data_IF_337048506301
#
_entry.id   IF_337048506301
#
_cell.length_a   1.000
_cell.length_b   1.000
_cell.length_c   1.000
_cell.angle_alpha   90.00
_cell.angle_beta   90.00
_cell.angle_gamma   90.00
#
_symmetry.space_group_name_H-M   'P 1'
#
loop_
_entity.id
_entity.type
_entity.pdbx_description
1 polymer ?
#
# COMPACT_ATOMS: atom_id res chain seq x y z
N UNK A 1 28.99 16.40 -11.17
CA UNK A 1 29.08 15.65 -11.33
C UNK A 1 27.82 14.63 -11.95
N UNK A 2 26.94 13.76 -12.93
CA UNK A 2 26.07 13.48 -13.41
C UNK A 2 24.71 14.62 -12.52
N UNK A 3 24.64 15.87 -13.14
CA UNK A 3 23.75 16.90 -12.52
C UNK A 3 23.57 17.07 -11.39
N UNK A 4 24.63 16.69 -9.86
CA UNK A 4 24.92 16.62 -8.83
C UNK A 4 25.76 17.62 -8.20
N UNK A 5 25.79 18.50 -7.52
CA UNK A 5 26.59 19.46 -6.25
C UNK A 5 27.08 18.16 -5.43
N UNK A 6 28.00 17.91 -5.07
CA UNK A 6 28.39 17.11 -3.84
C UNK A 6 29.33 18.22 -2.97
N UNK A 7 28.70 18.25 -1.85
CA UNK A 7 29.80 19.31 -0.82
C UNK A 7 31.11 18.19 0.02
N UNK A 8 30.98 18.32 1.31
CA UNK A 8 32.03 17.81 1.87
C UNK A 8 30.97 16.81 2.72
N UNK A 9 29.43 17.20 3.27
CA UNK A 9 28.85 16.81 3.95
C UNK A 9 27.70 16.39 3.10
N UNK A 10 26.98 16.90 2.37
CA UNK A 10 25.67 17.11 1.55
C UNK A 10 25.76 16.84 0.06
N UNK A 11 24.84 16.49 -0.73
CA UNK A 11 24.67 16.29 -1.85
C UNK A 11 23.02 16.54 -2.09
N UNK A 12 23.39 17.85 -3.07
CA UNK A 12 22.33 18.32 -3.43
C UNK A 12 21.69 18.82 -5.26
N UNK A 13 21.20 18.45 -6.05
CA UNK A 13 20.99 19.09 -7.26
C UNK A 13 22.37 19.76 -7.75
N UNK A 14 22.30 20.05 -9.15
CA UNK A 14 22.55 21.21 -9.28
C UNK A 14 21.84 22.29 -9.66
N UNK A 15 21.54 23.84 -9.84
CA UNK A 15 20.61 24.44 -9.71
C UNK A 15 19.53 23.65 -10.99
N UNK A 16 18.67 23.31 -10.85
CA UNK A 16 17.75 22.95 -11.53
C UNK A 16 16.46 23.82 -11.35
N UNK A 17 16.74 24.70 -12.66
CA UNK A 17 15.57 25.74 -12.40
C UNK A 17 14.19 25.36 -13.49
N UNK A 18 13.36 25.15 -13.00
CA UNK A 18 11.80 24.96 -13.67
C UNK A 18 11.27 26.51 -13.95
N UNK A 19 11.79 26.67 -15.55
CA UNK A 19 11.52 27.83 -15.82
C UNK A 19 10.44 28.02 -16.25
N UNK A 20 10.10 27.74 -16.94
CA UNK A 20 8.66 27.86 -16.84
C UNK A 20 7.36 27.24 -17.04
N UNK A 21 6.24 26.98 -17.22
CA UNK A 21 4.78 25.86 -17.14
C UNK A 21 4.99 25.30 -18.14
N UNK A 22 4.96 23.75 -18.26
CA UNK A 22 5.22 23.12 -19.42
C UNK A 22 4.11 22.76 -20.10
N UNK A 23 4.31 23.70 -21.58
CA UNK A 23 3.40 23.85 -22.61
C UNK A 23 2.98 22.86 -23.57
N UNK A 24 4.15 21.92 -23.36
CA UNK A 24 3.93 20.71 -24.32
C UNK A 24 3.99 19.01 -23.88
N UNK A 25 3.68 18.08 -24.33
CA UNK A 25 3.96 17.02 -23.71
C UNK A 25 5.54 16.16 -23.15
N UNK A 26 6.23 16.83 -24.43
CA UNK A 26 7.91 17.29 -24.41
C UNK A 26 8.41 17.25 -22.71
N UNK A 27 7.65 18.67 -22.86
CA UNK A 27 8.26 19.94 -21.40
C UNK A 27 7.83 19.03 -20.34
N UNK A 28 6.67 18.56 -19.93
CA UNK A 28 5.94 17.95 -19.10
C UNK A 28 6.97 16.43 -18.98
N UNK A 29 7.12 15.55 -19.74
CA UNK A 29 7.83 14.31 -19.76
C UNK A 29 9.67 14.92 -18.96
N UNK A 30 10.31 15.56 -19.89
CA UNK A 30 11.36 15.90 -19.00
C UNK A 30 11.49 16.57 -17.57
N UNK A 31 10.12 17.47 -17.51
CA UNK A 31 10.02 17.70 -16.21
C UNK A 31 9.96 16.71 -15.02
N UNK A 32 8.74 15.47 -15.88
CA UNK A 32 8.56 14.46 -15.01
C UNK A 32 9.91 13.60 -14.45
N UNK A 33 10.72 13.41 -15.58
CA UNK A 33 12.02 12.92 -15.52
C UNK A 33 12.95 13.39 -14.71
N UNK A 34 13.43 14.56 -14.69
CA UNK A 34 14.13 15.62 -13.87
C UNK A 34 14.01 14.89 -12.30
N UNK A 35 12.47 15.20 -12.08
CA UNK A 35 11.63 15.23 -10.87
C UNK A 35 11.78 13.96 -10.15
N UNK A 36 11.69 12.89 -10.88
CA UNK A 36 11.42 11.88 -10.34
C UNK A 36 12.36 11.00 -9.99
N UNK A 37 14.00 11.48 -11.07
CA UNK A 37 15.38 11.11 -10.64
C UNK A 37 16.00 11.90 -9.19
N UNK A 38 15.46 12.66 -9.32
CA UNK A 38 16.04 13.89 -8.10
C UNK A 38 15.53 13.48 -6.50
N UNK A 39 13.75 12.99 -6.82
CA UNK A 39 12.55 12.49 -5.69
C UNK A 39 13.43 12.20 -4.47
N UNK A 40 14.03 10.75 -4.82
CA UNK A 40 14.74 10.01 -3.94
C UNK A 40 15.97 10.91 -2.60
N UNK A 41 16.47 11.53 -3.32
CA UNK A 41 17.08 12.59 -2.53
C UNK A 41 16.55 13.61 -1.93
N UNK A 42 15.32 14.15 -2.41
CA UNK A 42 14.65 15.29 -1.29
C UNK A 42 13.62 14.75 -0.52
N UNK A 43 13.20 13.69 -0.62
CA UNK A 43 11.68 13.34 -0.42
C UNK A 43 10.82 14.15 -1.07
N UNK A 44 11.04 13.97 -2.07
CA UNK A 44 9.85 14.26 -3.05
C UNK A 44 8.71 12.83 -3.50
N UNK A 45 7.77 12.48 -2.75
CA UNK A 45 7.48 11.43 -2.87
C UNK A 45 5.99 11.56 -3.95
N UNK A 46 6.07 10.09 -4.77
CA UNK A 46 5.19 10.24 -6.20
C UNK A 46 4.05 10.48 -6.26
N UNK A 47 3.19 10.56 -4.86
CA UNK A 47 2.10 11.07 -4.79
C UNK A 47 1.51 12.61 -5.06
N UNK A 48 2.56 13.17 -4.74
CA UNK A 48 3.05 14.42 -4.53
C UNK A 48 2.83 15.01 -6.08
N UNK A 49 3.49 14.01 -7.42
CA UNK A 49 3.39 14.58 -8.32
C UNK A 49 2.60 13.57 -9.31
N UNK A 50 1.82 13.45 -8.52
CA UNK A 50 0.20 12.74 -9.04
C UNK A 50 -0.39 13.54 -10.01
N UNK A 51 -0.75 14.91 -10.13
CA UNK A 51 -1.62 15.89 -10.87
C UNK A 51 -1.01 16.08 -11.97
N UNK A 52 0.64 16.01 -11.93
CA UNK A 52 1.83 16.06 -13.02
C UNK A 52 1.32 14.95 -13.94
N UNK A 53 1.67 13.39 -13.47
CA UNK A 53 1.60 12.25 -13.98
C UNK A 53 0.38 12.29 -14.72
N UNK A 54 -0.79 12.98 -14.23
CA UNK A 54 -2.36 12.63 -14.65
C UNK A 54 -2.16 13.42 -15.91
N UNK A 55 -1.11 14.46 -15.98
CA UNK A 55 -1.34 15.22 -17.37
C UNK A 55 -0.59 14.49 -18.33
N UNK A 56 -0.25 13.65 -18.28
CA UNK A 56 1.06 12.97 -19.29
C UNK A 56 0.21 11.98 -19.94
N UNK A 57 -1.31 11.72 -19.94
CA UNK A 57 -2.23 10.71 -20.59
C UNK A 57 -2.83 11.96 -21.58
N UNK A 58 -3.38 11.02 -22.70
CA UNK A 58 -4.13 11.39 -23.90
C UNK A 58 -3.10 11.34 -24.94
N UNK A 59 -3.25 12.39 -25.81
CA UNK A 59 -2.31 12.74 -26.97
C UNK A 59 -0.90 11.87 -27.03
N UNK A 60 -0.42 11.33 -27.57
CA UNK A 60 1.09 10.74 -27.63
C UNK A 60 1.80 11.47 -28.15
N UNK A 61 1.44 12.61 -29.25
CA UNK A 61 2.23 13.30 -29.75
C UNK A 61 3.31 14.79 -28.77
N UNK A 62 4.57 14.59 -28.80
CA UNK A 62 5.75 14.97 -28.10
C UNK A 62 5.14 16.37 -27.93
N UNK A 63 4.60 17.26 -29.02
CA UNK A 63 4.40 18.68 -29.67
C UNK A 63 2.96 18.81 -29.16
N UNK A 64 1.93 17.67 -28.63
CA UNK A 64 0.50 17.77 -27.89
C UNK A 64 0.84 18.98 -27.04
N UNK A 65 -0.24 20.04 -26.73
CA UNK A 65 -0.25 20.87 -26.19
C UNK A 65 -0.78 20.48 -24.59
N UNK A 66 0.17 20.74 -23.74
CA UNK A 66 -0.94 20.81 -22.05
C UNK A 66 -0.83 21.87 -21.36
N UNK A 67 -2.33 21.62 -20.95
CA UNK A 67 -2.82 23.06 -19.63
C UNK A 67 -2.21 22.65 -18.19
N UNK A 68 -1.59 23.11 -17.67
CA UNK A 68 -1.38 23.17 -16.66
C UNK A 68 -2.08 23.32 -15.68
N UNK A 69 -2.85 22.40 -14.29
CA UNK A 69 -3.92 22.48 -13.88
C UNK A 69 -3.20 22.85 -12.64
N UNK A 70 -4.84 23.64 -11.75
CA UNK A 70 -3.95 24.42 -10.70
C UNK A 70 -3.01 23.45 -9.37
N UNK A 71 -3.73 21.89 -9.68
CA UNK A 71 -3.23 21.05 -8.73
C UNK A 71 -1.63 20.58 -9.27
N UNK A 72 -1.44 20.67 -10.65
CA UNK A 72 -0.39 20.27 -11.00
C UNK A 72 0.46 21.37 -10.67
N UNK A 73 0.07 22.97 -10.89
CA UNK A 73 0.96 24.05 -10.66
C UNK A 73 1.54 24.39 -8.69
N UNK A 74 0.38 23.73 -7.92
CA UNK A 74 0.64 23.39 -6.93
C UNK A 74 2.17 22.51 -6.43
N UNK A 75 1.76 21.14 -7.36
CA UNK A 75 3.17 20.31 -7.11
C UNK A 75 4.05 20.50 -7.86
N UNK A 76 3.98 21.37 -9.18
CA UNK A 76 5.36 22.41 -9.57
C UNK A 76 6.09 23.22 -8.27
N UNK A 77 5.25 24.05 -7.37
CA UNK A 77 5.57 24.56 -6.30
C UNK A 77 5.91 24.18 -5.40
N UNK A 78 5.69 22.55 -4.89
CA UNK A 78 6.56 22.31 -3.82
C UNK A 78 7.97 21.43 -4.24
N UNK A 79 7.90 21.08 -5.51
CA UNK A 79 9.00 20.58 -6.35
C UNK A 79 10.15 21.67 -6.34
N UNK A 80 9.56 22.52 -6.86
CA UNK A 80 10.38 23.83 -6.93
C UNK A 80 11.29 24.72 -5.49
N UNK A 81 10.57 24.50 -3.88
CA UNK A 81 10.74 24.80 -2.90
C UNK A 81 11.93 23.42 -2.43
N UNK A 82 11.58 22.14 -2.42
CA UNK A 82 12.31 21.31 -2.56
C UNK A 82 13.29 21.42 -3.35
N UNK A 83 13.84 21.51 -4.21
CA UNK A 83 15.06 21.68 -4.85
C UNK A 83 15.99 22.82 -4.27
N UNK A 84 14.93 23.94 -4.09
CA UNK A 84 15.78 25.12 -3.65
C UNK A 84 16.49 24.68 -1.74
N UNK A 85 15.39 24.23 -1.30
CA UNK A 85 15.27 23.92 0.33
C UNK A 85 16.27 23.03 1.06
N UNK A 86 16.21 21.93 0.16
CA UNK A 86 16.29 19.86 0.25
C UNK A 86 17.65 20.09 0.02
N UNK A 87 18.81 19.27 0.86
CA UNK A 87 19.52 18.68 0.41
C UNK A 87 19.31 17.05 1.26
N UNK A 88 20.14 16.25 0.49
CA UNK A 88 20.69 14.80 0.96
C UNK A 88 22.23 15.00 1.83
N UNK A 89 22.02 14.14 2.80
CA UNK A 89 23.31 13.57 3.32
C UNK A 89 24.43 12.71 2.66
N UNK A 90 25.82 13.20 2.85
CA UNK A 90 26.96 11.82 2.10
C UNK A 90 26.86 10.68 3.04
N UNK A 91 26.97 9.70 2.83
CA UNK A 91 27.42 8.55 3.53
C UNK A 91 28.97 8.58 4.05
N UNK A 92 28.84 8.73 6.06
CA UNK A 92 29.75 8.47 6.88
C UNK A 92 30.38 6.89 6.91
N UNK A 93 31.96 6.96 5.84
CA UNK A 93 32.82 5.83 6.35
C UNK A 93 32.69 5.51 7.93
N UNK A 94 31.96 4.17 8.09
CA UNK A 94 31.68 3.83 10.25
C UNK A 94 31.30 3.98 10.11
N UNK A 95 29.95 4.78 10.05
CA UNK A 95 28.76 4.39 10.39
C UNK A 95 28.01 3.72 9.39
N UNK A 96 26.79 2.76 10.86
CA UNK A 96 26.36 1.23 10.39
C UNK A 96 25.15 2.23 9.72
N UNK A 97 24.52 1.63 8.34
CA UNK A 97 23.72 1.89 7.77
C UNK A 97 22.38 1.59 8.24
N UNK A 98 21.03 2.65 8.40
CA UNK A 98 20.15 2.01 9.29
C UNK A 98 18.73 2.10 8.25
N UNK A 99 17.71 1.39 7.99
CA UNK A 99 16.21 1.31 7.49
C UNK A 99 15.44 2.01 8.03
N UNK A 100 14.53 2.77 7.81
CA UNK A 100 12.68 2.72 8.34
C UNK A 100 11.89 2.52 7.73
N UNK A 101 10.89 1.95 7.66
CA UNK A 101 9.44 1.77 6.83
C UNK A 101 8.32 2.49 8.13
N UNK A 102 7.76 3.82 7.19
CA UNK A 102 6.85 4.74 8.32
C UNK A 102 6.36 5.34 7.00
N UNK A 103 4.87 6.02 7.49
CA UNK A 103 3.97 7.06 6.77
C UNK A 103 2.46 6.27 7.24
N UNK A 104 1.63 6.59 7.08
CA UNK A 104 -0.01 6.15 6.86
C UNK A 104 -0.10 4.97 5.60
N UNK A 105 -1.16 4.04 5.51
CA UNK A 105 -1.65 3.55 4.34
C UNK A 105 -2.77 4.73 3.43
N UNK A 106 -2.52 4.64 2.26
CA UNK A 106 -1.81 3.99 1.13
C UNK A 106 -0.21 4.02 0.86
N UNK A 107 -0.24 5.06 1.92
CA UNK A 107 1.72 5.96 1.25
C UNK A 107 2.80 5.58 2.47
N UNK A 108 2.58 4.44 2.22
CA UNK A 108 4.29 3.69 2.85
C UNK A 108 5.41 3.99 2.15
N UNK A 109 6.29 4.37 3.44
CA UNK A 109 7.57 5.13 2.88
C UNK A 109 9.00 4.58 3.17
N UNK A 110 9.93 4.33 2.83
CA UNK A 110 11.36 4.01 3.35
C UNK A 110 12.03 5.17 3.70
N UNK A 111 13.15 5.08 4.34
CA UNK A 111 13.91 6.17 4.36
C UNK A 111 15.60 5.33 4.95
N UNK A 112 16.50 5.76 4.16
CA UNK A 112 17.98 4.70 4.42
C UNK A 112 18.96 6.26 5.30
N UNK A 113 19.00 5.85 6.51
CA UNK A 113 19.82 6.80 7.12
C UNK A 113 21.27 6.01 7.63
N UNK A 114 21.95 7.30 8.13
CA UNK A 114 22.82 6.98 9.13
C UNK A 114 22.37 7.67 10.44
N UNK A 115 23.11 7.03 11.87
CA UNK A 115 23.01 7.92 13.30
C UNK A 115 24.20 7.82 13.86
N UNK A 116 24.61 9.40 14.11
CA UNK A 116 25.99 10.06 15.01
C UNK A 116 25.38 10.51 15.52
N UNK A 117 25.76 9.83 17.04
CA UNK A 117 25.21 10.73 18.76
C UNK A 117 26.72 11.54 19.25
N UNK A 118 27.30 11.49 18.10
CA UNK A 118 28.43 12.79 18.38
C UNK A 118 28.02 13.94 17.95
N UNK A 119 26.78 14.52 17.05
CA UNK A 119 27.11 15.46 16.88
C UNK A 119 25.62 15.94 17.04
N UNK A 120 25.22 17.47 17.02
CA UNK A 120 24.15 17.99 17.38
C UNK A 120 22.54 17.58 16.77
N UNK A 121 22.29 17.08 15.64
CA UNK A 121 21.69 16.83 14.54
C UNK A 121 22.25 15.10 14.44
N UNK A 122 22.30 14.10 15.38
CA UNK A 122 22.30 12.92 14.69
C UNK A 122 22.16 12.06 13.51
N UNK A 123 21.00 12.74 12.88
CA UNK A 123 20.99 12.28 11.63
C UNK A 123 20.98 12.60 10.48
N UNK A 124 22.10 11.81 9.36
CA UNK A 124 22.51 11.83 8.40
C UNK A 124 21.27 10.62 7.00
N UNK A 125 20.42 11.43 6.59
CA UNK A 125 19.20 10.85 5.78
C UNK A 125 20.28 11.25 4.48
N UNK A 126 20.39 10.04 4.10
CA UNK A 126 20.64 9.66 2.81
C UNK A 126 20.06 9.68 1.75
N UNK A 127 18.62 8.58 1.59
CA UNK A 127 18.00 8.23 0.63
C UNK A 127 16.77 7.79 0.94
N UNK A 128 15.39 8.55 0.30
CA UNK A 128 13.64 8.31 0.38
C UNK A 128 14.02 7.46 -0.66
N UNK A 129 12.88 6.13 -0.10
CA UNK A 129 12.35 5.15 -0.86
C UNK A 129 10.97 5.42 -1.12
N UNK A 130 10.24 5.72 -1.79
CA UNK A 130 8.91 5.70 -2.64
C UNK A 130 8.29 4.58 -2.92
N UNK A 131 7.06 3.72 -2.94
CA UNK A 131 6.41 3.23 -3.49
C UNK A 131 6.03 3.60 -4.88
N UNK A 132 6.03 2.22 -6.09
CA UNK A 132 5.14 3.12 -7.31
C UNK A 132 3.95 3.63 -7.11
N UNK A 133 3.63 4.64 -7.77
CA UNK A 133 2.31 5.51 -7.83
C UNK A 133 1.06 4.64 -7.97
N UNK A 134 1.41 3.31 -8.88
CA UNK A 134 0.57 2.44 -9.36
C UNK A 134 0.76 1.04 -8.69
N UNK A 135 0.08 0.67 -7.80
CA UNK A 135 0.65 -0.71 -7.83
C UNK A 135 -0.07 -1.82 -8.79
N UNK A 136 1.03 -2.89 -8.98
CA UNK A 136 0.61 -3.92 -10.05
C UNK A 136 -0.82 -4.55 -9.52
N UNK A 137 -0.90 -5.13 -8.25
CA UNK A 137 -1.84 -5.91 -7.75
C UNK A 137 -2.98 -4.99 -7.67
N UNK A 138 -4.44 -5.76 -8.05
CA UNK A 138 -5.63 -5.39 -7.56
C UNK A 138 -5.76 -4.78 -5.67
N UNK A 139 -5.51 -5.71 -5.15
CA UNK A 139 -5.28 -5.64 -3.65
C UNK A 139 -3.74 -6.16 -2.99
N UNK A 140 -3.49 -5.11 -2.51
CA UNK A 140 -2.11 -4.76 -1.66
C UNK A 140 -2.47 -4.81 -0.25
N UNK A 141 -1.59 -6.02 0.46
CA UNK A 141 -1.94 -6.03 2.00
C UNK A 141 -0.56 -5.07 2.22
N UNK A 142 -1.31 -4.19 3.92
CA UNK A 142 0.17 -3.62 3.88
C UNK A 142 1.33 -4.05 4.15
N UNK A 143 1.70 -5.08 4.59
CA UNK A 143 2.80 -6.18 4.36
C UNK A 143 3.32 -6.38 3.55
N UNK A 144 2.64 -6.70 2.17
CA UNK A 144 3.36 -6.60 0.77
C UNK A 144 4.27 -5.02 0.20
N UNK A 145 3.31 -4.17 1.10
CA UNK A 145 3.78 -2.72 0.64
C UNK A 145 5.44 -2.47 1.47
N UNK A 146 5.55 -3.10 2.27
CA UNK A 146 6.46 -3.12 3.34
C UNK A 146 7.53 -3.77 2.88
N UNK A 147 7.51 -5.45 2.37
CA UNK A 147 8.35 -5.92 1.79
C UNK A 147 8.74 -5.57 0.19
N UNK A 148 7.51 -4.64 -0.14
CA UNK A 148 8.55 -3.33 -1.76
C UNK A 148 9.55 -3.04 -1.26
N UNK A 149 8.88 -2.23 -0.37
CA UNK A 149 10.28 -1.07 0.58
C UNK A 149 11.42 -1.68 1.01
N UNK A 150 11.55 -3.05 1.93
CA UNK A 150 12.30 -3.63 2.05
C UNK A 150 13.30 -4.20 1.26
N UNK A 151 12.96 -4.89 -0.38
CA UNK A 151 13.27 -5.18 -1.33
C UNK A 151 14.05 -4.11 -2.12
N UNK A 152 13.47 -3.11 -2.09
CA UNK A 152 13.76 -2.18 -2.73
C UNK A 152 15.69 -1.55 -1.76
N UNK A 153 14.88 -1.47 -0.21
CA UNK A 153 15.94 -0.55 0.10
C UNK A 153 17.41 -1.49 0.31
N UNK A 154 17.49 -3.47 0.58
CA UNK A 154 18.24 -4.21 0.36
C UNK A 154 18.65 -3.99 -0.61
N UNK A 155 18.00 -4.24 -2.10
CA UNK A 155 18.74 -4.21 -3.46
C UNK A 155 19.56 -2.66 -3.25
N UNK A 156 18.73 -1.53 -2.69
CA UNK A 156 19.63 -0.04 -3.18
C UNK A 156 21.06 -0.18 -2.53
N UNK A 157 20.96 -1.07 -0.97
CA UNK A 157 22.00 -0.31 -0.34
C UNK A 157 23.24 -1.49 -0.27
N UNK A 158 22.78 -2.70 -1.35
CA UNK A 158 23.71 -3.86 -1.96
C UNK A 158 24.37 -3.00 -2.91
N UNK A 159 24.02 -2.54 -4.04
CA UNK A 159 24.30 -1.60 -4.88
C UNK A 159 25.60 -0.61 -4.59
N UNK A 160 25.05 0.26 -3.15
CA UNK A 160 26.16 1.28 -3.13
C UNK A 160 27.18 1.10 -1.94
N UNK A 161 27.15 -0.01 -1.32
CA UNK A 161 27.73 -0.24 -0.26
C UNK A 161 28.28 -1.66 -0.17
N UNK A 162 27.38 -2.60 -1.10
CA UNK A 162 28.34 -3.98 -0.44
C UNK A 162 27.57 -4.78 0.32
N UNK A 163 26.85 -4.18 1.26
CA UNK A 163 26.42 -4.54 2.88
C UNK A 163 24.70 -4.78 2.86
N UNK A 164 24.64 -4.89 3.94
CA UNK A 164 23.22 -4.48 4.34
C UNK A 164 23.09 -4.45 5.80
N UNK A 165 21.52 -3.78 6.00
CA UNK A 165 20.95 -2.63 7.28
C UNK A 165 21.46 -3.10 8.77
N UNK A 166 22.10 -2.56 9.49
CA UNK A 166 22.49 -2.90 10.65
C UNK A 166 20.76 -2.86 11.50
N UNK A 167 20.17 -2.33 11.10
CA UNK A 167 18.81 -2.42 11.63
C UNK A 167 17.62 -1.60 10.70
N UNK A 168 16.44 -2.69 10.87
CA UNK A 168 15.19 -2.10 10.13
C UNK A 168 14.58 -1.91 11.30
N UNK A 169 14.12 -0.34 10.70
CA UNK A 169 13.15 -0.37 11.59
C UNK A 169 11.53 -0.50 11.33
N UNK A 170 10.51 -1.38 11.81
CA UNK A 170 8.89 -1.52 11.53
C UNK A 170 7.81 -0.72 11.75
N UNK A 171 6.97 -0.56 11.15
CA UNK A 171 5.97 0.71 11.49
C UNK A 171 5.10 -0.20 12.70
N UNK A 172 5.48 -1.35 13.38
CA UNK A 172 4.36 -2.14 14.42
C UNK A 172 4.92 -1.66 15.72
N UNK A 173 3.60 -2.04 16.49
CA UNK A 173 3.97 -1.85 17.82
C UNK A 173 4.93 -3.11 18.42
N UNK A 174 5.40 -3.38 19.59
CA UNK A 174 6.67 -4.05 19.79
C UNK A 174 5.60 -5.64 19.78
N UNK A 175 4.63 -5.62 20.90
CA UNK A 175 3.65 -6.78 20.58
C UNK A 175 3.26 -7.34 19.35
N UNK A 176 2.97 -6.77 18.31
CA UNK A 176 2.40 -7.19 17.12
C UNK A 176 3.53 -7.50 16.12
N UNK A 177 5.13 -7.36 16.26
CA UNK A 177 6.01 -7.61 15.55
C UNK A 177 6.13 -9.04 15.23
N UNK A 178 6.36 -10.02 16.65
CA UNK A 178 6.08 -11.22 16.12
C UNK A 178 5.25 -12.05 15.57
N UNK A 179 3.91 -11.40 15.62
CA UNK A 179 2.64 -11.93 15.64
C UNK A 179 2.76 -11.47 13.53
N UNK A 180 3.16 -10.62 13.04
CA UNK A 180 3.30 -10.00 11.68
C UNK A 180 4.11 -11.19 11.50
N UNK A 181 5.68 -11.00 11.78
CA UNK A 181 6.68 -12.14 11.18
C UNK A 181 6.08 -13.47 11.35
N UNK A 182 5.42 -13.88 12.25
CA UNK A 182 4.73 -15.48 11.98
C UNK A 182 3.90 -15.86 11.12
N UNK A 183 2.93 -15.14 11.07
CA UNK A 183 2.20 -14.79 9.92
C UNK A 183 1.93 -14.21 8.80
N UNK A 184 3.10 -14.00 8.16
CA UNK A 184 3.16 -12.88 6.97
C UNK A 184 4.67 -13.86 6.58
N UNK A 185 4.35 -14.73 5.36
CA UNK A 185 5.64 -15.52 5.03
C UNK A 185 6.34 -14.73 3.85
N UNK A 186 5.44 -13.60 2.77
CA UNK A 186 6.11 -12.79 2.50
C UNK A 186 7.21 -11.67 2.74
N UNK A 187 7.03 -11.02 3.96
CA UNK A 187 8.00 -10.73 4.93
C UNK A 187 9.19 -11.37 5.74
N UNK A 188 8.97 -12.64 6.13
CA UNK A 188 9.78 -14.05 6.11
C UNK A 188 10.53 -13.73 5.01
N UNK A 189 10.08 -13.55 3.81
CA UNK A 189 10.89 -14.13 2.38
C UNK A 189 11.71 -12.97 1.98
N UNK A 190 11.99 -11.68 2.93
CA UNK A 190 12.19 -10.47 2.25
C UNK A 190 13.10 -10.16 3.19
N UNK A 191 13.44 -10.97 4.41
CA UNK A 191 13.99 -10.62 5.49
C UNK A 191 14.66 -11.98 5.55
N UNK A 192 15.03 -13.02 4.81
CA UNK A 192 15.63 -14.15 4.52
C UNK A 192 16.76 -14.16 4.47
N UNK A 193 17.86 -14.87 5.12
CA UNK A 193 19.31 -14.04 5.66
C UNK A 193 19.54 -13.22 5.71
N UNK A 194 18.71 -11.64 6.46
CA UNK A 194 19.17 -10.57 7.24
C UNK A 194 19.50 -11.20 8.40
N UNK A 195 21.36 -10.65 8.41
CA UNK A 195 20.96 -11.26 10.05
C UNK A 195 21.45 -9.46 10.94
N UNK A 196 20.79 -8.18 10.37
CA UNK A 196 20.51 -7.16 11.46
C UNK A 196 19.72 -6.79 12.32
N UNK A 197 19.22 -6.17 13.51
CA UNK A 197 18.66 -5.55 14.08
C UNK A 197 17.14 -5.45 13.39
N UNK A 198 16.17 -6.19 13.96
CA UNK A 198 14.38 -5.36 13.61
C UNK A 198 13.83 -4.88 14.69
N UNK A 199 13.71 -3.73 14.88
CA UNK A 199 12.77 -2.76 15.91
C UNK A 199 11.48 -2.45 15.21
N UNK A 200 10.91 -2.47 16.51
CA UNK A 200 9.65 -1.23 15.90
C UNK A 200 10.07 0.01 17.09
N UNK A 201 11.46 -0.10 17.64
CA UNK A 201 11.64 1.34 18.37
C UNK A 201 12.03 2.18 17.82
N UNK A 202 11.97 2.99 16.90
CA UNK A 202 12.72 4.01 16.49
C UNK A 202 13.66 4.95 16.89
N UNK A 203 14.79 5.54 16.20
CA UNK A 203 15.19 6.93 17.14
C UNK A 203 14.66 8.11 17.17
N UNK A 204 14.67 8.69 18.71
CA UNK A 204 13.93 9.88 18.69
C UNK A 204 14.69 11.04 17.88
N UNK A 205 13.62 11.21 16.66
CA UNK A 205 14.13 12.33 15.69
C UNK A 205 12.94 12.55 15.29
N UNK A 206 12.53 14.54 14.96
CA UNK A 206 11.75 15.00 14.84
C UNK A 206 10.91 14.42 13.64
N UNK A 207 11.80 14.11 12.58
CA UNK A 207 11.34 13.60 11.34
C UNK A 207 11.09 12.26 11.39
N UNK A 208 10.87 11.00 12.16
CA UNK A 208 10.28 9.81 12.62
C UNK A 208 9.11 10.11 13.21
N UNK A 209 8.40 10.78 13.92
CA UNK A 209 7.26 11.08 14.74
C UNK A 209 6.12 11.22 13.84
N UNK A 210 6.20 11.10 12.91
CA UNK A 210 5.33 10.90 12.15
C UNK A 210 4.65 9.70 11.85
N UNK A 211 3.30 9.26 12.83
CA UNK A 211 2.42 8.03 12.39
C UNK A 211 3.31 6.50 12.29
N UNK A 212 3.92 5.98 13.21
CA UNK A 212 4.77 5.22 13.28
C UNK A 212 3.94 3.59 13.69
N UNK A 213 2.68 3.64 13.29
CA UNK A 213 1.70 2.83 13.77
C UNK A 213 0.73 2.15 13.19
N UNK A 214 1.17 0.91 12.70
CA UNK A 214 0.34 0.35 11.99
C UNK A 214 -0.56 -1.14 13.31
N UNK A 215 -1.39 -1.22 13.08
CA UNK A 215 -1.88 -2.11 13.25
C UNK A 215 -2.42 -3.33 12.86
N UNK A 216 -1.70 -4.49 13.07
CA UNK A 216 -2.04 -5.91 12.37
C UNK A 216 -3.58 -5.97 13.17
N UNK A 217 -4.68 -5.42 12.96
CA UNK A 217 -6.01 -6.33 13.21
C UNK A 217 -5.89 -7.56 12.28
N UNK A 218 -6.36 -8.68 12.58
CA UNK A 218 -6.97 -9.78 11.27
C UNK A 218 -8.30 -10.51 12.50
N UNK A 219 -9.09 -9.73 11.58
CA UNK A 219 -10.16 -10.50 12.20
C UNK A 219 -10.83 -11.56 11.91
N UNK A 220 -10.33 -12.11 10.37
CA UNK A 220 -9.96 -13.36 9.88
C UNK A 220 -9.45 -14.94 10.61
N UNK A 221 -9.99 -15.56 10.73
CA UNK A 221 -9.61 -16.83 11.47
C UNK A 221 -9.35 -17.33 10.93
N UNK A 222 -7.79 -18.60 10.80
CA UNK A 222 -7.87 -19.87 10.45
C UNK A 222 -8.66 -20.63 10.64
N UNK A 223 -9.54 -20.89 11.23
CA UNK A 223 -10.36 -22.24 11.77
C UNK A 223 -11.86 -21.80 12.18
N UNK A 224 -13.02 -22.90 11.57
CA UNK A 224 -13.87 -22.18 11.49
C UNK A 224 -14.28 -22.03 13.01
N UNK A 225 -15.42 -21.28 13.20
CA UNK A 225 -15.85 -20.56 14.70
C UNK A 225 -17.04 -21.09 14.90
N UNK A 226 -17.01 -21.35 16.43
CA UNK A 226 -18.52 -21.71 16.96
C UNK A 226 -19.84 -20.47 16.65
N UNK A 227 -20.15 -20.50 15.34
CA UNK A 227 -20.90 -18.76 14.80
C UNK A 227 -21.54 -18.97 13.39
N UNK A 228 -22.36 -18.07 13.70
CA UNK A 228 -23.57 -18.16 12.35
C UNK A 228 -22.81 -18.82 11.56
N UNK A 229 -23.74 -19.73 10.44
CA UNK A 229 -23.39 -20.19 8.68
C UNK A 229 -23.75 -19.31 7.93
N UNK A 230 -23.49 -18.78 7.51
CA UNK A 230 -23.77 -17.99 5.94
C UNK A 230 -23.21 -18.32 4.63
N UNK A 231 -24.24 -18.38 3.96
CA UNK A 231 -23.76 -19.48 2.25
C UNK A 231 -23.77 -17.90 1.00
N UNK A 232 -22.71 -17.80 0.38
CA UNK A 232 -23.19 -16.68 -0.58
C UNK A 232 -22.83 -17.12 -1.54
N UNK A 233 -23.68 -17.11 -2.62
CA UNK A 233 -23.70 -17.32 -4.38
C UNK A 233 -24.20 -16.22 -4.89
N UNK A 234 -23.81 -16.03 -6.16
CA UNK A 234 -23.53 -15.15 -7.17
C UNK A 234 -23.83 -15.59 -8.40
N UNK A 235 -25.07 -15.28 -9.31
CA UNK A 235 -24.99 -15.71 -10.63
C UNK A 235 -25.33 -14.72 -11.69
N UNK A 236 -24.20 -14.68 -12.67
CA UNK A 236 -24.74 -13.76 -13.57
C UNK A 236 -25.41 -14.17 -14.85
N UNK A 237 -25.82 -15.32 -15.25
CA UNK A 237 -27.17 -15.63 -15.71
C UNK A 237 -28.80 -15.30 -15.68
N UNK A 238 -28.63 -15.49 -14.22
CA UNK A 238 -30.16 -14.53 -13.86
C UNK A 238 -29.86 -13.05 -12.84
N UNK A 239 -28.42 -12.66 -13.25
CA UNK A 239 -28.39 -11.28 -12.25
C UNK A 239 -28.62 -11.54 -10.92
N UNK A 240 -28.32 -12.79 -10.13
CA UNK A 240 -28.79 -12.52 -8.37
C UNK A 240 -27.87 -12.89 -7.71
N UNK A 241 -27.96 -11.81 -6.61
CA UNK A 241 -26.91 -12.43 -5.43
C UNK A 241 -27.57 -12.72 -4.11
N UNK A 242 -27.41 -13.63 -4.19
CA UNK A 242 -28.02 -14.70 -3.08
C UNK A 242 -27.27 -15.00 -1.66
N UNK A 243 -27.79 -14.63 -0.87
CA UNK A 243 -27.45 -14.84 0.74
C UNK A 243 -28.38 -15.59 1.63
N UNK A 244 -27.72 -16.71 2.37
CA UNK A 244 -28.92 -17.52 2.68
C UNK A 244 -28.25 -18.25 3.95
N UNK A 245 -28.98 -17.83 5.58
CA UNK A 245 -27.85 -18.11 6.57
C UNK A 245 -29.40 -19.15 7.36
N UNK A 246 -28.65 -20.06 8.49
CA UNK A 246 -29.80 -20.14 9.25
C UNK A 246 -29.96 -19.74 10.64
N UNK A 247 -30.63 -18.68 11.11
CA UNK A 247 -31.28 -18.04 11.88
C UNK A 247 -30.82 -19.04 13.33
N UNK A 248 -30.12 -18.56 14.37
CA UNK A 248 -29.85 -18.84 15.64
C UNK A 248 -31.06 -18.86 16.69
N UNK A 249 -31.74 -18.04 16.29
CA UNK A 249 -33.07 -18.49 17.32
C UNK A 249 -34.09 -19.23 17.03
N UNK A 250 -34.34 -19.05 15.79
CA UNK A 250 -35.88 -19.73 14.68
C UNK A 250 -35.36 -21.30 14.45
N UNK A 251 -33.83 -21.29 14.24
CA UNK A 251 -33.32 -22.53 13.23
C UNK A 251 -33.99 -22.48 12.03
N UNK A 252 -34.79 -22.04 11.57
CA UNK A 252 -34.78 -22.24 10.31
C UNK A 252 -34.07 -20.80 9.29
N UNK A 253 -34.34 -21.58 7.73
CA UNK A 253 -33.31 -20.84 6.92
C UNK A 253 -33.70 -19.54 6.25
N UNK A 254 -33.54 -19.06 6.69
CA UNK A 254 -33.76 -17.82 5.38
C UNK A 254 -32.95 -16.80 4.59
N UNK A 255 -33.59 -16.11 3.42
CA UNK A 255 -32.83 -15.98 2.53
C UNK A 255 -33.02 -14.78 1.79
N UNK A 256 -32.11 -14.13 1.65
CA UNK A 256 -31.69 -12.67 0.57
C UNK A 256 -31.83 -12.50 -0.72
N UNK A 257 -32.41 -12.34 -1.29
CA UNK A 257 -32.08 -12.22 -2.88
C UNK A 257 -31.75 -10.87 -3.41
N UNK A 258 -30.97 -10.41 -4.12
CA UNK A 258 -30.76 -9.54 -4.74
C UNK A 258 -30.73 -9.16 -6.43
N UNK A 259 -31.54 -8.39 -7.05
CA UNK A 259 -30.97 -8.60 -8.43
C UNK A 259 -29.67 -7.59 -9.16
N UNK A 260 -28.35 -7.80 -9.20
CA UNK A 260 -27.53 -6.92 -9.17
C UNK A 260 -27.19 -7.37 -10.87
N UNK A 261 -27.06 -6.18 -11.61
CA UNK A 261 -26.91 -6.31 -12.99
C UNK A 261 -25.41 -6.10 -12.80
N UNK A 262 -24.59 -7.04 -13.87
CA UNK A 262 -23.43 -6.77 -13.93
C UNK A 262 -22.75 -8.32 -14.62
N UNK A 263 -21.50 -8.77 -14.11
CA UNK A 263 -21.20 -9.79 -14.62
C UNK A 263 -21.14 -10.89 -12.73
N UNK A 264 -20.84 -11.92 -13.52
CA UNK A 264 -21.03 -13.00 -12.18
C UNK A 264 -20.27 -12.49 -11.09
N UNK A 265 -18.85 -11.80 -11.07
CA UNK A 265 -18.11 -11.70 -10.26
C UNK A 265 -18.97 -10.46 -9.30
N UNK A 266 -19.67 -9.85 -10.11
CA UNK A 266 -20.74 -8.30 -9.24
C UNK A 266 -21.18 -8.93 -8.10
N UNK A 267 -21.95 -10.29 -9.17
CA UNK A 267 -23.14 -10.56 -8.21
C UNK A 267 -22.66 -11.41 -7.14
N UNK A 268 -21.64 -12.35 -6.70
CA UNK A 268 -20.86 -12.52 -6.11
C UNK A 268 -20.31 -11.77 -4.98
N UNK A 269 -19.80 -10.59 -5.37
CA UNK A 269 -18.98 -10.06 -4.73
C UNK A 269 -20.07 -9.11 -4.05
N UNK A 270 -21.30 -8.96 -4.46
CA UNK A 270 -22.42 -7.97 -3.57
C UNK A 270 -22.77 -8.92 -2.84
N UNK A 271 -23.46 -10.62 -2.76
CA UNK A 271 -23.67 -11.13 -2.00
C UNK A 271 -22.69 -11.36 -0.49
N UNK A 272 -21.51 -10.85 -0.80
CA UNK A 272 -20.34 -10.62 0.26
C UNK A 272 -20.53 -9.27 0.98
N UNK A 273 -20.45 -8.35 -0.08
CA UNK A 273 -20.89 -7.06 0.92
C UNK A 273 -21.95 -7.18 1.69
N UNK A 274 -22.97 -8.02 1.51
CA UNK A 274 -24.01 -7.73 2.23
C UNK A 274 -24.00 -8.71 3.18
N UNK A 275 -23.38 -9.47 3.22
CA UNK A 275 -23.21 -10.92 4.42
C UNK A 275 -22.55 -9.77 5.18
N UNK A 276 -21.52 -9.04 4.83
CA UNK A 276 -20.65 -8.70 5.86
C UNK A 276 -21.43 -7.29 6.55
N UNK A 277 -22.23 -6.57 5.67
CA UNK A 277 -23.01 -5.15 6.34
C UNK A 277 -24.17 -6.06 6.89
N UNK A 278 -24.77 -7.12 6.82
CA UNK A 278 -25.80 -7.22 7.84
C UNK A 278 -25.41 -8.28 8.98
N UNK A 279 -24.39 -9.24 9.07
CA UNK A 279 -23.45 -9.22 10.28
C UNK A 279 -22.66 -8.75 11.00
N UNK A 280 -22.00 -7.62 10.49
CA UNK A 280 -20.97 -6.99 11.03
C UNK A 280 -20.78 -6.99 12.24
N UNK A 281 -21.48 -6.84 13.82
CA UNK A 281 -21.56 -7.40 14.73
C UNK A 281 -21.50 -8.71 15.25
N UNK A 282 -21.54 -9.16 14.61
CA UNK A 282 -21.54 -11.12 14.86
C UNK A 282 -20.44 -11.52 13.95
N UNK A 283 -19.73 -13.01 15.24
CA UNK A 283 -19.17 -13.65 13.91
C UNK A 283 -19.99 -14.51 13.38
N UNK A 284 -19.09 -14.71 12.23
CA UNK A 284 -19.80 -15.24 11.13
C UNK A 284 -18.43 -16.70 10.55
N UNK A 285 -19.48 -17.38 9.89
CA UNK A 285 -18.54 -18.23 9.01
C UNK A 285 -19.17 -18.46 7.73
N UNK A 286 -18.44 -18.20 6.75
CA UNK A 286 -18.62 -17.62 5.21
C UNK A 286 -18.52 -18.90 4.73
N UNK A 287 -19.70 -19.67 3.64
CA UNK A 287 -19.18 -20.34 2.53
C UNK A 287 -19.48 -19.85 1.01
N UNK A 288 -18.53 -19.59 0.39
CA UNK A 288 -18.95 -19.33 -1.09
C UNK A 288 -18.35 -20.35 -1.76
N UNK A 289 -19.03 -20.38 -2.96
CA UNK A 289 -18.70 -21.04 -4.39
C UNK A 289 -17.29 -20.25 -5.67
N UNK A 290 -17.19 -18.86 -4.92
CA UNK A 290 -16.37 -18.22 -5.64
C UNK A 290 -14.90 -18.13 -4.91
N UNK A 291 -14.39 -19.08 -5.51
CA UNK A 291 -12.46 -18.58 -5.70
C UNK A 291 -12.13 -17.02 -5.92
N UNK A 292 -12.74 -16.21 -6.39
CA UNK A 292 -11.93 -15.33 -6.87
C UNK A 292 -12.72 -14.18 -5.73
N UNK A 293 -14.01 -14.13 -5.03
CA UNK A 293 -14.40 -13.62 -3.69
C UNK A 293 -13.99 -14.29 -2.61
N UNK A 294 -13.64 -15.55 -2.20
CA UNK A 294 -12.87 -16.02 -1.23
C UNK A 294 -11.36 -15.71 -0.99
N UNK A 295 -10.87 -15.49 -2.12
CA UNK A 295 -9.19 -14.51 -2.37
C UNK A 295 -9.39 -13.20 -1.91
N UNK A 296 -10.41 -12.31 -2.51
CA UNK A 296 -10.37 -10.86 -1.63
C UNK A 296 -10.88 -10.93 -0.85
N UNK A 297 -11.53 -11.38 -0.33
CA UNK A 297 -11.61 -11.88 1.33
C UNK A 297 -10.47 -11.83 2.59
N UNK A 298 -10.24 -13.08 1.71
CA UNK A 298 -9.03 -13.21 2.57
C UNK A 298 -7.34 -13.13 2.71
N UNK A 299 -8.10 -11.33 1.76
CA UNK A 299 -6.39 -10.55 1.42
C UNK A 299 -6.94 -9.33 2.25
N UNK A 300 -8.65 -9.13 2.21
CA UNK A 300 -9.30 -7.69 1.97
C UNK A 300 -8.81 -6.70 3.37
N UNK A 301 -8.84 -7.14 4.25
CA UNK A 301 -8.37 -6.83 5.73
C UNK A 301 -7.27 -5.26 5.52
N UNK A 302 -7.33 -4.20 5.68
CA UNK A 302 -6.81 -3.28 5.63
C UNK A 302 -5.87 -3.29 4.63
N UNK A 303 -6.43 -3.88 3.58
CA UNK A 303 -5.41 -3.59 2.05
C UNK A 303 -6.01 -2.66 1.39
N UNK A 304 -4.37 -2.25 0.68
CA UNK A 304 -5.12 -0.70 -0.23
C UNK A 304 -5.72 -1.65 -1.45
N UNK A 305 -6.38 -0.98 -2.32
CA UNK A 305 -6.90 -1.17 -3.32
C UNK A 305 -6.79 -0.01 -4.58
N UNK A 306 -6.23 -0.73 -5.54
CA UNK A 306 -5.59 0.26 -6.39
C UNK A 306 -7.33 0.26 -7.44
N UNK A 307 -7.31 1.72 -8.01
CA UNK A 307 -8.24 1.80 -9.27
C UNK A 307 -8.30 1.11 -9.99
N UNK A 308 -9.88 0.05 -9.98
CA UNK A 308 -10.11 -0.32 -11.51
C UNK A 308 -11.02 0.02 -12.34
N UNK A 309 -10.74 -0.03 -13.71
CA UNK A 309 -11.49 0.60 -14.88
C UNK A 309 -12.67 0.10 -14.39
N UNK A 310 -13.74 -0.76 -13.79
CA UNK A 310 -14.89 -0.53 -14.08
C UNK A 310 -15.21 -0.21 -12.32
N UNK A 311 -16.87 0.87 -12.84
CA UNK A 311 -16.62 1.70 -11.51
C UNK A 311 -17.62 0.87 -10.77
N UNK A 312 -18.07 -0.16 -11.18
CA UNK A 312 -19.54 -0.92 -10.18
C UNK A 312 -18.42 -1.81 -9.34
N UNK A 313 -17.49 -1.91 -9.64
CA UNK A 313 -16.52 -3.49 -9.41
C UNK A 313 -15.59 -2.85 -8.56
N UNK A 314 -15.29 -1.76 -8.57
CA UNK A 314 -14.25 -0.74 -7.77
C UNK A 314 -14.59 -0.38 -6.54
N UNK A 315 -16.61 0.24 -6.79
CA UNK A 315 -17.02 0.35 -5.54
C UNK A 315 -17.82 -1.07 -4.31
N UNK A 316 -17.69 -2.10 -5.04
CA UNK A 316 -17.86 -2.98 -4.41
C UNK A 316 -17.06 -3.63 -3.58
N UNK A 317 -16.16 -3.27 -4.17
CA UNK A 317 -14.40 -3.56 -4.03
C UNK A 317 -13.87 -2.75 -2.48
N UNK A 318 -14.53 -1.39 -2.52
CA UNK A 318 -13.90 -0.34 -1.57
C UNK A 318 -14.77 -0.97 -0.24
N UNK A 319 -16.59 -0.99 -0.21
CA UNK A 319 -17.05 -1.06 0.34
C UNK A 319 -16.53 -2.32 1.34
N UNK A 320 -16.31 -3.68 0.44
CA UNK A 320 -15.82 -4.60 1.30
C UNK A 320 -14.52 -4.31 1.87
N UNK A 321 -13.75 -4.03 1.53
CA UNK A 321 -12.15 -3.88 2.48
C UNK A 321 -12.48 -3.09 3.53
N UNK A 322 -13.34 -1.68 3.29
CA UNK A 322 -13.94 -1.01 4.37
C UNK A 322 -14.98 -1.70 5.29
N UNK A 323 -15.57 -2.48 5.19
CA UNK A 323 -16.36 -3.62 5.71
C UNK A 323 -15.01 -4.55 6.86
N UNK A 324 -14.81 -5.24 5.95
CA UNK A 324 -13.43 -6.18 6.59
C UNK A 324 -12.52 -5.52 7.50
N UNK A 325 -11.95 -3.99 7.11
CA UNK A 325 -11.11 -3.59 7.83
C UNK A 325 -11.48 -2.77 9.00
N UNK A 326 -13.14 -2.58 9.14
CA UNK A 326 -13.96 -1.87 10.21
C UNK A 326 -14.57 -2.64 11.50
N UNK A 327 -14.55 -4.42 10.58
CA UNK A 327 -14.79 -5.03 11.42
C UNK A 327 -14.39 -5.65 12.96
N UNK A 328 -15.66 -5.74 13.69
CA UNK A 328 -14.87 -5.96 15.50
C UNK A 328 -15.23 -7.48 15.71
N UNK A 329 -15.78 -8.11 15.24
CA UNK A 329 -16.42 -9.48 14.99
C UNK A 329 -15.45 -10.36 14.44
N UNK A 330 -14.88 -11.84 14.80
CA UNK A 330 -14.11 -12.57 13.83
C UNK A 330 -14.85 -13.12 12.79
N UNK A 331 -14.45 -13.65 11.66
CA UNK A 331 -14.59 -14.29 10.93
C UNK A 331 -14.00 -15.58 9.96
N UNK A 332 -14.66 -16.23 9.56
CA UNK A 332 -14.33 -17.41 8.90
C UNK A 332 -14.58 -17.37 7.50
N UNK A 333 -13.71 -17.64 6.69
CA UNK A 333 -14.32 -18.09 4.97
C UNK A 333 -13.90 -19.14 4.89
N UNK A 334 -14.60 -20.31 3.72
CA UNK A 334 -13.89 -21.21 2.84
C UNK A 334 -14.80 -21.08 1.51
N UNK A 335 -13.85 -21.43 0.56
CA UNK A 335 -14.56 -21.62 -0.88
C UNK A 335 -14.64 -23.38 -1.15
N UNK A 336 -15.54 -23.98 -1.55
CA UNK A 336 -16.39 -24.88 -1.74
C UNK A 336 -16.26 -24.64 -3.51
N UNK A 337 -15.80 -25.65 -4.20
CA UNK A 337 -15.86 -26.08 -5.69
C UNK A 337 -17.59 -25.91 -5.82
N UNK A 338 -18.12 -25.40 -6.85
CA UNK A 338 -19.49 -25.11 -7.75
C UNK A 338 -20.18 -26.49 -8.25
N UNK A 339 -21.01 -26.77 -8.51
CA UNK A 339 -21.53 -27.57 -9.11
C UNK A 339 -21.81 -29.05 -8.56
N UNK A 340 -21.19 -29.26 -7.15
CA UNK A 340 -21.68 -30.68 -6.23
C UNK A 340 -22.79 -30.48 -5.74
N UNK A 341 -23.24 -31.24 -5.45
CA UNK A 341 -24.37 -31.89 -4.48
C UNK A 341 -24.46 -31.53 -3.54
N UNK A 342 -23.30 -30.77 -3.02
CA UNK A 342 -22.89 -30.72 -1.34
C UNK A 342 -24.06 -29.22 -0.89
N UNK A 343 -25.15 -29.76 0.46
CA UNK A 343 -26.15 -28.86 1.00
C UNK A 343 -25.34 -27.62 1.20
N UNK A 344 -25.77 -26.48 1.26
CA UNK A 344 -26.09 -25.44 1.63
C UNK A 344 -26.75 -24.36 0.58
#
# INVERSE_FOLDING_TARGET
YLGLRIQETTIAPQKLFIADEPQTLRDLQQLCGMVSWVGPLLGISPESLAPLFNLLRGDDSLDSPRSVTPEAREAIGKVQKALSTRRAHQMEPGLQLRFIVMGQLPHLQGRIFQWDERIKDPLSLLEWLFLPHQLSKSLTTPQELMVQLIRKAKSRIHVLAGCDFACIYMPFKLGDMEFVLQSSECLQFALHSYSGQLSSHHLPHKLFNINFKLVPKLFRSNRPLRALMVFTNGSGASHRSVLTWRNSQTSEWEKYVEVVEGSPQIAELSAMVRAFERFQKEPINIVTDSAYVAGVVERGEQSVLKEVPNPKLYDLLSQLVFLLSHREQPYYIMHVRSHTDLPG
#
